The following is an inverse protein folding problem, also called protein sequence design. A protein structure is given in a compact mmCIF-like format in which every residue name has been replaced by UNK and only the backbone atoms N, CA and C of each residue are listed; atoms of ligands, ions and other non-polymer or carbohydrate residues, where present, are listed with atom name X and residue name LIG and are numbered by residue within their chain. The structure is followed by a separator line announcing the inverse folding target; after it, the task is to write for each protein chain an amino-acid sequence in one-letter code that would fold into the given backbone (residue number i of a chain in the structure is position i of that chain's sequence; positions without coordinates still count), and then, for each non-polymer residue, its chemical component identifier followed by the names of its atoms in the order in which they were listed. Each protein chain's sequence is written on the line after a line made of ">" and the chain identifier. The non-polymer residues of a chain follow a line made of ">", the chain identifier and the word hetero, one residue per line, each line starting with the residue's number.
data_IF_372434105643
#
_entry.id   IF_372434105643
#
_cell.length_a   1.000
_cell.length_b   1.000
_cell.length_c   1.000
_cell.angle_alpha   90.00
_cell.angle_beta   90.00
_cell.angle_gamma   90.00
#
_symmetry.space_group_name_H-M   'P 1'
#
loop_
_entity.id
_entity.type
_entity.pdbx_description
1 polymer ?
#
# COMPACT_ATOMS: atom_id res chain seq x y z
N UNK A 1 1.32 -24.72 -5.14
CA UNK A 1 0.79 -22.91 -6.01
C UNK A 1 0.31 -22.45 -4.78
N UNK A 2 0.93 -21.53 -3.77
CA UNK A 2 0.09 -20.86 -2.86
C UNK A 2 -0.15 -19.71 -4.00
N UNK A 3 -1.67 -19.34 -3.30
CA UNK A 3 -2.17 -18.52 -3.66
C UNK A 3 -2.35 -16.95 -2.87
N UNK A 4 -2.95 -15.89 -3.33
CA UNK A 4 -2.76 -14.51 -2.73
C UNK A 4 -4.14 -14.93 -1.67
N UNK A 5 -3.94 -14.11 -0.76
CA UNK A 5 -4.85 -14.69 0.91
C UNK A 5 -4.85 -13.21 1.25
N UNK A 6 -5.79 -12.68 2.17
CA UNK A 6 -5.72 -12.07 3.41
C UNK A 6 -6.07 -12.58 4.26
N UNK A 7 -5.65 -12.51 5.49
CA UNK A 7 -5.67 -13.21 7.13
C UNK A 7 -6.72 -11.84 7.62
N UNK A 8 -7.38 -12.23 8.96
CA UNK A 8 -7.53 -10.83 10.11
C UNK A 8 -7.80 -11.72 10.79
N UNK A 9 -7.08 -11.27 11.99
CA UNK A 9 -6.92 -11.79 13.75
C UNK A 9 -7.28 -11.09 14.61
N UNK A 10 -8.25 -11.27 15.50
CA UNK A 10 -7.42 -10.56 16.95
C UNK A 10 -6.87 -11.61 17.80
N UNK A 11 -5.76 -10.61 17.90
CA UNK A 11 -4.87 -11.20 19.20
C UNK A 11 -4.34 -10.67 20.64
N UNK A 12 -3.91 -10.96 21.36
CA UNK A 12 -3.67 -10.76 22.93
C UNK A 12 -4.54 -10.02 23.38
N UNK A 13 -5.52 -11.30 23.50
CA UNK A 13 -6.99 -11.32 24.23
C UNK A 13 -7.81 -10.11 23.65
N UNK A 14 -7.66 -10.07 22.45
CA UNK A 14 -8.56 -9.32 21.34
C UNK A 14 -8.48 -7.39 21.52
N UNK A 15 -7.29 -6.87 22.09
CA UNK A 15 -6.38 -5.52 22.31
C UNK A 15 -5.79 -5.49 20.96
N UNK A 16 -5.44 -6.04 19.98
CA UNK A 16 -4.59 -5.91 18.58
C UNK A 16 -5.19 -6.91 17.75
N UNK A 17 -5.33 -5.58 16.76
CA UNK A 17 -6.09 -6.64 15.23
C UNK A 17 -4.91 -6.52 14.39
N UNK A 18 -5.07 -7.46 14.21
CA UNK A 18 -3.84 -7.84 13.19
C UNK A 18 -4.23 -8.30 11.71
N UNK A 19 -3.73 -7.42 10.34
CA UNK A 19 -4.29 -7.82 9.41
C UNK A 19 -2.74 -8.65 8.24
N UNK A 20 -2.64 -9.58 7.53
CA UNK A 20 -1.81 -10.29 6.53
C UNK A 20 -2.21 -10.62 5.49
N UNK A 21 -1.34 -10.26 4.48
CA UNK A 21 -1.79 -10.27 2.77
C UNK A 21 -0.91 -10.74 2.16
N UNK A 22 -1.31 -11.71 1.53
CA UNK A 22 -0.03 -12.24 0.23
C UNK A 22 -0.56 -11.74 -1.18
N UNK A 23 0.35 -10.94 -1.64
CA UNK A 23 -0.08 -10.21 -2.71
C UNK A 23 0.71 -10.65 -4.08
N UNK A 24 1.62 -11.21 -4.19
CA UNK A 24 2.38 -12.24 -5.00
C UNK A 24 1.94 -11.94 -6.45
N UNK A 25 0.64 -12.43 -6.49
CA UNK A 25 -0.05 -12.58 -8.59
C UNK A 25 -0.37 -11.17 -8.68
N UNK A 26 -0.87 -10.72 -7.52
CA UNK A 26 -1.72 -9.27 -7.90
C UNK A 26 -0.64 -8.80 -8.23
N UNK A 27 0.49 -7.95 -7.89
CA UNK A 27 1.50 -7.21 -7.79
C UNK A 27 1.80 -7.62 -9.40
N UNK A 28 2.49 -9.15 -9.57
CA UNK A 28 2.67 -9.59 -10.86
C UNK A 28 2.17 -9.23 -11.94
N UNK A 29 0.75 -9.20 -11.99
CA UNK A 29 -0.44 -8.76 -12.71
C UNK A 29 -0.71 -7.39 -13.25
N UNK A 30 -0.29 -6.47 -11.81
CA UNK A 30 -0.14 -4.32 -12.15
C UNK A 30 1.73 -4.99 -12.99
N UNK A 31 2.35 -5.82 -12.36
CA UNK A 31 3.82 -5.27 -13.18
C UNK A 31 3.55 -5.80 -14.96
N UNK A 32 2.63 -6.51 -15.38
CA UNK A 32 2.45 -7.47 -16.53
C UNK A 32 1.86 -5.83 -17.42
N UNK A 33 0.68 -5.58 -16.79
CA UNK A 33 -0.23 -4.79 -17.89
C UNK A 33 0.46 -3.32 -17.75
N UNK A 34 1.03 -2.82 -16.98
CA UNK A 34 1.85 -1.46 -16.87
C UNK A 34 3.45 -1.36 -16.79
N UNK A 35 3.65 -2.52 -17.84
CA UNK A 35 5.16 -2.54 -17.93
C UNK A 35 6.21 -2.10 -16.40
N UNK A 36 5.93 -2.37 -15.60
CA UNK A 36 6.72 -1.76 -14.33
C UNK A 36 7.89 -2.07 -14.03
N UNK A 37 8.96 -1.10 -14.46
CA UNK A 37 10.16 -0.56 -13.68
C UNK A 37 10.43 -1.23 -12.24
N UNK A 38 11.29 -2.07 -11.36
CA UNK A 38 11.42 -2.41 -10.78
C UNK A 38 10.95 -1.68 -9.13
N UNK A 39 11.35 -0.60 -9.20
CA UNK A 39 11.01 0.73 -7.89
C UNK A 39 9.49 0.91 -8.28
N UNK A 40 9.15 1.19 -9.62
CA UNK A 40 7.77 1.48 -9.83
C UNK A 40 6.54 0.38 -9.31
N UNK A 41 7.37 -0.84 -9.63
CA UNK A 41 6.68 -2.17 -9.74
C UNK A 41 6.63 -2.45 -7.81
N UNK A 42 8.11 -2.28 -7.52
CA UNK A 42 7.65 -2.30 -5.43
C UNK A 42 7.02 -1.14 -5.14
N UNK A 43 6.88 0.32 -5.62
CA UNK A 43 5.83 1.47 -4.84
C UNK A 43 4.39 0.75 -5.17
N UNK A 44 4.44 0.74 -6.20
CA UNK A 44 2.60 0.09 -6.55
C UNK A 44 2.18 -1.13 -5.67
N UNK A 45 2.94 -1.82 -5.87
CA UNK A 45 2.88 -3.54 -5.38
C UNK A 45 2.76 -3.32 -3.97
N UNK A 46 3.41 -2.27 -2.72
CA UNK A 46 3.50 -2.17 -1.62
C UNK A 46 2.03 -1.19 -1.70
N UNK A 47 1.96 0.03 -2.16
CA UNK A 47 0.27 0.60 -2.04
C UNK A 47 -0.56 -0.20 -2.23
N UNK A 48 -1.05 -0.99 -3.38
CA UNK A 48 -1.81 -2.07 -3.59
C UNK A 48 -1.86 -3.62 -2.54
N UNK A 49 -0.54 -3.71 -1.69
CA UNK A 49 -1.04 -4.45 -0.84
C UNK A 49 -1.46 -3.67 0.83
N UNK A 50 -1.27 -2.77 0.97
CA UNK A 50 -1.85 -1.96 2.36
C UNK A 50 -3.27 -1.72 2.08
N UNK A 51 -3.42 -1.13 1.02
CA UNK A 51 -4.62 -1.08 0.35
C UNK A 51 -5.98 -1.91 0.24
N UNK A 52 -5.28 -2.78 -0.22
CA UNK A 52 -6.30 -4.19 0.25
C UNK A 52 -6.66 -4.62 1.78
N UNK A 53 -6.22 -4.54 2.57
CA UNK A 53 -6.13 -4.79 3.25
C UNK A 53 -7.04 -3.44 4.21
N UNK A 54 -7.13 -2.19 3.76
CA UNK A 54 -7.49 -1.16 4.00
C UNK A 54 -8.91 -1.29 3.47
N UNK A 55 -9.05 -1.66 2.45
CA UNK A 55 -10.65 -2.06 1.42
C UNK A 55 -11.11 -3.07 2.71
N UNK A 56 -10.45 -4.78 2.98
CA UNK A 56 -10.88 -5.01 3.86
C UNK A 56 -11.47 -4.78 5.27
N UNK A 57 -11.05 -3.32 5.73
CA UNK A 57 -11.62 -2.53 7.17
C UNK A 57 -12.86 -2.45 6.73
N UNK A 58 -13.24 -1.94 5.51
CA UNK A 58 -14.49 -0.96 5.27
C UNK A 58 -16.40 -2.14 5.39
N UNK A 59 -17.07 -1.60 6.06
CA UNK A 59 -17.87 -1.85 6.79
C UNK A 59 -19.10 -2.53 5.89
N UNK A 60 -18.87 -1.95 4.59
CA UNK A 60 -20.03 -2.62 3.56
C UNK A 60 -19.77 -2.54 1.87
N UNK A 61 -20.03 -2.97 1.18
CA UNK A 61 -19.47 -3.57 -0.08
C UNK A 61 -19.17 -2.31 -1.03
N UNK A 62 -20.73 -1.59 -0.33
CA UNK A 62 -21.24 -0.64 -1.24
C UNK A 62 -20.10 0.97 -0.69
N UNK A 63 -18.96 0.68 0.30
CA UNK A 63 -18.05 1.85 0.69
C UNK A 63 -16.82 0.82 -0.09
N UNK A 64 -15.92 2.37 -0.48
CA UNK A 64 -14.61 2.49 -1.32
C UNK A 64 -14.13 3.21 -0.62
N UNK A 65 -12.58 3.06 -1.16
CA UNK A 65 -11.48 4.28 -0.47
C UNK A 65 -10.52 4.97 -1.68
N UNK A 66 -10.02 5.59 -1.74
CA UNK A 66 -9.09 6.07 -2.44
C UNK A 66 -7.91 6.49 -2.10
N UNK A 67 -6.87 5.65 -2.52
CA UNK A 67 -5.38 6.06 -1.85
C UNK A 67 -4.66 7.23 -3.51
N UNK A 68 -4.05 8.68 -2.76
CA UNK A 68 -3.08 8.75 -3.64
C UNK A 68 -2.21 9.17 -3.09
N UNK A 69 -0.30 9.13 -3.41
CA UNK A 69 0.60 8.95 -3.11
C UNK A 69 1.08 10.09 -3.78
N UNK A 70 1.58 11.37 -3.40
CA UNK A 70 2.75 12.10 -4.28
C UNK A 70 3.75 12.48 -3.54
N UNK A 71 4.83 12.43 -3.75
CA UNK A 71 6.13 12.76 -2.80
C UNK A 71 7.03 14.06 -4.03
N UNK A 72 6.24 13.99 -5.38
CA UNK A 72 6.97 15.01 -5.81
C UNK A 72 8.50 14.33 -6.54
N UNK A 73 8.71 12.69 -6.30
CA UNK A 73 9.97 11.96 -7.05
C UNK A 73 9.18 11.95 -8.44
N UNK A 74 10.35 11.31 -8.83
CA UNK A 74 10.58 10.91 -10.25
C UNK A 74 8.82 9.94 -10.95
N UNK A 75 8.85 9.45 -10.14
CA UNK A 75 7.77 8.07 -10.11
C UNK A 75 6.47 8.72 -10.46
N UNK A 76 6.20 10.07 -10.00
CA UNK A 76 4.76 11.14 -9.86
C UNK A 76 3.86 10.85 -8.86
N UNK A 77 2.69 10.38 -9.29
CA UNK A 77 1.30 10.10 -8.17
C UNK A 77 1.41 8.41 -8.41
N UNK A 78 1.12 7.86 -6.80
CA UNK A 78 -0.02 6.54 -7.02
C UNK A 78 -0.98 7.02 -6.80
N UNK A 79 -1.45 6.17 -7.26
CA UNK A 79 -3.50 6.13 -7.18
C UNK A 79 -3.70 4.37 -6.71
N UNK A 80 -4.22 4.73 -6.01
CA UNK A 80 -4.99 3.37 -5.84
C UNK A 80 -6.15 3.46 -5.18
N UNK A 81 -7.24 2.24 -5.66
CA UNK A 81 -8.99 1.61 -5.41
C UNK A 81 -8.51 0.74 -4.58
N UNK A 82 -9.56 0.94 -3.59
CA UNK A 82 -9.67 -0.67 -2.67
C UNK A 82 -11.37 -0.71 -2.51
N UNK A 83 -11.51 -1.92 -2.15
CA UNK A 83 -12.99 -2.10 -2.05
C UNK A 83 -13.13 -3.17 -0.87
N UNK A 84 -14.37 -3.34 -0.10
CA UNK A 84 -14.99 -4.42 0.94
C UNK A 84 -14.49 -5.52 0.82
N UNK A 85 -14.59 -5.98 -0.24
CA UNK A 85 -13.86 -7.74 -0.49
C UNK A 85 -12.01 -7.65 -0.69
N UNK A 86 -11.52 -6.79 -0.16
CA UNK A 86 -10.10 -6.76 -0.45
C UNK A 86 -9.82 -6.44 -1.95
N UNK A 87 -10.48 -6.47 -2.58
CA UNK A 87 -10.29 -6.46 -4.52
C UNK A 87 -9.74 -4.31 -4.46
N UNK A 88 -8.29 -4.55 -5.11
CA UNK A 88 -7.69 -3.13 -5.60
C UNK A 88 -7.32 -3.18 -6.89
N UNK A 89 -7.66 -1.53 -7.66
CA UNK A 89 -6.83 -1.25 -8.57
C UNK A 89 -6.17 0.14 -8.61
N UNK A 90 -5.11 -0.05 -9.40
CA UNK A 90 -4.32 1.62 -9.18
C UNK A 90 -2.88 1.30 -10.16
N UNK A 91 -2.49 2.24 -9.84
CA UNK A 91 -1.55 2.92 -10.88
C UNK A 91 -0.34 3.99 -10.86
N UNK A 92 0.40 4.24 -11.25
CA UNK A 92 1.67 5.27 -11.28
C UNK A 92 1.81 6.29 -12.57
N UNK A 93 2.36 7.44 -12.33
CA UNK A 93 2.11 8.56 -13.54
C UNK A 93 3.60 8.11 -14.22
N UNK A 94 4.51 7.61 -13.99
CA UNK A 94 5.79 7.05 -14.54
C UNK A 94 6.11 5.60 -14.17
N UNK A 95 5.29 4.59 -14.78
CA UNK A 95 5.73 3.17 -14.89
C UNK A 95 7.20 2.87 -15.41
N UNK A 96 7.95 3.69 -16.03
CA UNK A 96 9.44 3.09 -16.44
C UNK A 96 10.36 4.23 -15.58
N UNK A 97 9.89 4.81 -14.64
CA UNK A 97 10.92 5.41 -13.64
C UNK A 97 12.11 4.81 -13.64
N UNK A 98 13.42 5.57 -13.74
CA UNK A 98 14.18 4.56 -13.61
C UNK A 98 15.00 4.53 -11.82
N UNK A 99 15.37 3.04 -12.06
CA UNK A 99 15.39 2.46 -10.55
C UNK A 99 16.44 3.34 -10.19
N UNK A 100 16.76 3.22 -8.52
CA UNK A 100 17.49 3.73 -7.62
C UNK A 100 17.60 2.74 -6.73
N UNK A 101 19.65 2.30 -6.29
CA UNK A 101 19.14 1.17 -5.71
C UNK A 101 20.18 2.37 -4.33
N UNK A 102 19.74 1.70 -2.92
CA UNK A 102 20.42 1.69 -2.04
C UNK A 102 22.20 1.04 -1.94
N UNK A 103 21.82 -0.33 -2.51
CA UNK A 103 22.89 -1.28 -2.65
C UNK A 103 22.56 -2.21 -3.71
N UNK A 104 23.35 -2.58 -4.27
CA UNK A 104 23.17 -3.81 -5.46
C UNK A 104 21.88 -5.07 -4.87
N UNK A 105 20.74 -5.05 -5.41
CA UNK A 105 19.82 -6.00 -4.87
C UNK A 105 18.81 -5.70 -4.15
N UNK A 106 19.41 -3.81 -3.81
CA UNK A 106 18.17 -3.31 -2.58
C UNK A 106 17.69 -2.15 -3.19
N UNK A 107 16.33 -2.02 -3.72
CA UNK A 107 15.98 -0.64 -4.33
C UNK A 107 15.75 -0.11 -3.52
N UNK A 108 16.11 1.48 -4.17
CA UNK A 108 15.38 2.83 -3.16
C UNK A 108 14.03 3.42 -3.81
N UNK A 109 13.27 2.69 -2.61
CA UNK A 109 11.55 2.91 -3.71
C UNK A 109 11.34 4.71 -3.22
N UNK A 110 11.79 5.15 -1.49
CA UNK A 110 11.95 6.19 -1.56
C UNK A 110 12.43 7.40 -2.00
N UNK A 111 13.50 7.06 -3.12
CA UNK A 111 13.86 7.96 -3.70
C UNK A 111 13.44 8.12 -4.71
N UNK A 112 12.54 7.40 -5.29
CA UNK A 112 11.80 7.60 -6.94
C UNK A 112 10.14 8.00 -6.39
N UNK A 113 9.56 7.84 -5.16
CA UNK A 113 8.27 8.34 -4.49
C UNK A 113 8.52 9.49 -4.09
N UNK A 114 10.02 9.91 -3.25
CA UNK A 114 10.10 11.10 -2.94
C UNK A 114 9.67 11.52 -1.40
N UNK A 115 9.78 12.81 -0.63
CA UNK A 115 8.93 12.93 0.15
C UNK A 115 8.36 13.94 0.59
N UNK A 116 8.84 15.10 -0.36
CA UNK A 116 7.89 16.31 -0.29
C UNK A 116 6.61 16.31 -1.18
N UNK A 117 5.72 15.99 -0.02
CA UNK A 117 4.21 15.91 -0.17
C UNK A 117 3.55 15.02 0.80
N UNK A 118 2.30 14.24 -0.11
CA UNK A 118 1.62 13.35 0.95
C UNK A 118 0.81 12.43 0.50
N UNK A 119 0.34 11.30 1.62
CA UNK A 119 -0.41 10.42 1.48
C UNK A 119 -1.90 10.96 1.69
N UNK A 120 -2.60 11.05 0.61
CA UNK A 120 -4.54 11.06 1.05
C UNK A 120 -4.99 10.15 1.11
N UNK A 121 -6.00 9.79 1.83
CA UNK A 121 -6.80 8.80 1.83
C UNK A 121 -8.41 9.13 1.73
N UNK A 122 -9.26 8.90 0.71
CA UNK A 122 -10.59 9.52 0.68
C UNK A 122 -10.94 8.36 0.73
N UNK A 123 -12.41 8.23 1.61
CA UNK A 123 -13.47 7.06 1.94
C UNK A 123 -15.04 7.30 1.38
N UNK A 124 -15.45 6.80 0.28
CA UNK A 124 -16.91 6.92 0.50
C UNK A 124 -17.23 6.05 1.32
N UNK A 125 -18.00 6.59 2.06
CA UNK A 125 -18.63 5.97 3.40
C UNK A 125 -20.65 5.25 2.72
N UNK A 126 -21.11 5.66 1.41
CA UNK A 126 -22.23 5.23 1.05
C UNK A 126 -23.26 6.01 1.78
N UNK A 127 -23.65 6.13 2.85
CA UNK A 127 -24.92 6.63 3.39
C UNK A 127 -24.44 7.25 5.29
N UNK A 128 -22.71 7.52 5.13
CA UNK A 128 -22.03 8.70 5.81
C UNK A 128 -21.36 9.44 5.32
N UNK A 129 -21.03 10.58 5.91
CA UNK A 129 -20.67 11.39 5.52
C UNK A 129 -18.84 11.17 5.02
N UNK A 130 -18.58 11.46 3.71
CA UNK A 130 -17.26 10.82 2.85
C UNK A 130 -16.02 11.68 4.11
N UNK A 131 -15.34 10.86 4.10
CA UNK A 131 -14.24 11.03 5.36
C UNK A 131 -12.80 11.42 3.89
N UNK A 132 -12.06 12.63 4.26
CA UNK A 132 -10.67 12.50 3.90
C UNK A 132 -9.71 12.82 4.66
N UNK A 133 -8.48 11.79 4.97
CA UNK A 133 -7.72 12.54 5.48
C UNK A 133 -6.03 12.58 4.55
N UNK A 134 -5.37 13.19 5.10
CA UNK A 134 -3.91 13.36 4.33
C UNK A 134 -3.01 13.65 5.55
N UNK A 135 -1.41 13.12 5.39
CA UNK A 135 -0.35 13.26 6.14
C UNK A 135 0.98 13.78 5.10
N UNK A 136 1.76 14.28 6.03
CA UNK A 136 2.92 14.18 4.98
C UNK A 136 3.94 12.94 4.86
N UNK A 137 4.37 12.68 3.86
CA UNK A 137 4.93 11.79 4.08
C UNK A 137 6.41 11.62 4.87
N UNK A 138 6.78 10.26 5.15
CA UNK A 138 7.97 10.13 6.07
C UNK A 138 8.86 10.00 5.49
N UNK A 139 9.02 8.97 4.48
CA UNK A 139 9.94 8.18 3.77
C UNK A 139 9.75 7.68 2.42
N UNK A 140 8.81 7.51 1.87
CA UNK A 140 8.17 7.16 0.96
C UNK A 140 8.49 6.20 0.30
N UNK A 141 8.77 5.10 1.52
CA UNK A 141 9.11 3.68 1.29
C UNK A 141 7.49 2.84 1.55
N UNK A 142 6.57 3.84 1.94
CA UNK A 142 5.35 3.58 1.88
C UNK A 142 4.80 2.76 2.89
N UNK A 143 5.40 1.71 3.81
CA UNK A 143 4.82 1.87 5.00
C UNK A 143 5.09 2.30 6.24
N UNK A 144 5.77 3.66 6.62
CA UNK A 144 6.15 4.46 7.59
C UNK A 144 5.04 5.32 7.16
N UNK A 145 4.67 5.57 6.04
CA UNK A 145 3.71 6.65 5.45
C UNK A 145 2.41 6.55 6.08
N UNK A 146 2.16 4.76 5.62
CA UNK A 146 0.56 4.32 6.10
C UNK A 146 0.78 4.17 7.47
N UNK A 147 1.47 4.07 8.41
CA UNK A 147 2.10 3.81 9.69
C UNK A 147 1.52 5.30 10.27
N UNK A 148 1.96 6.16 10.03
CA UNK A 148 2.09 7.44 9.95
C UNK A 148 0.35 8.16 10.15
N UNK A 149 0.34 8.08 8.81
CA UNK A 149 -1.43 7.98 8.65
C UNK A 149 -2.42 7.46 9.62
N UNK A 150 -2.60 6.43 10.12
CA UNK A 150 -2.92 5.33 10.88
C UNK A 150 -3.42 6.49 12.11
N UNK A 151 -1.82 6.59 12.69
CA UNK A 151 -1.77 7.26 14.28
C UNK A 151 -2.13 8.85 14.36
N UNK A 152 -1.63 9.34 13.15
CA UNK A 152 -2.57 10.89 12.87
C UNK A 152 -3.66 11.05 12.29
N UNK A 153 -3.98 10.18 11.40
CA UNK A 153 -5.58 10.79 11.18
C UNK A 153 -6.52 9.65 11.30
N UNK A 154 -6.41 8.49 11.75
CA UNK A 154 -7.13 7.81 12.45
C UNK A 154 -6.94 7.58 13.81
N UNK A 155 -6.25 8.32 14.05
CA UNK A 155 -6.00 8.12 15.86
C UNK A 155 -5.82 6.56 16.42
N UNK A 156 -4.98 5.50 15.49
CA UNK A 156 -5.04 4.36 15.72
C UNK A 156 -3.78 4.18 15.85
N UNK A 157 -3.09 3.54 16.77
CA UNK A 157 -1.64 3.53 17.11
C UNK A 157 -1.01 1.70 16.17
N UNK A 158 -0.63 1.73 15.43
CA UNK A 158 -0.70 1.37 13.78
C UNK A 158 0.60 0.91 13.49
N UNK A 159 1.39 -0.31 12.89
CA UNK A 159 2.55 -0.73 12.90
C UNK A 159 2.09 -1.33 10.99
N UNK A 160 2.54 -1.01 10.10
CA UNK A 160 2.92 -1.09 8.96
C UNK A 160 4.12 -1.71 8.37
N UNK A 161 3.98 -2.90 7.83
CA UNK A 161 4.99 -3.90 7.19
C UNK A 161 4.33 -4.18 5.75
N UNK A 162 5.39 -3.72 4.75
CA UNK A 162 4.70 -4.25 3.44
C UNK A 162 6.64 -3.97 2.50
N UNK A 163 6.11 -5.14 1.39
CA UNK A 163 7.17 -5.45 0.54
C UNK A 163 6.96 -6.37 -0.26
N UNK A 164 8.00 -5.97 -1.62
CA UNK A 164 7.81 -6.42 -3.12
C UNK A 164 9.25 -6.92 -3.18
N UNK A 165 9.37 -8.25 -3.16
CA UNK A 165 10.69 -8.90 -3.73
C UNK A 165 10.78 -9.24 -5.34
N UNK A 166 11.26 -8.43 -5.97
CA UNK A 166 11.94 -8.84 -7.38
C UNK A 166 13.05 -9.63 -7.49
N UNK A 167 12.96 -10.84 -8.17
CA UNK A 167 13.69 -11.50 -8.27
C UNK A 167 14.59 -11.20 -9.66
N UNK A 168 15.71 -12.10 -9.74
CA UNK A 168 17.19 -11.77 -10.72
C UNK A 168 16.60 -11.66 -12.25
N UNK A 169 14.84 -12.43 -12.40
CA UNK A 169 14.86 -12.15 -13.53
C UNK A 169 13.51 -11.54 -14.18
N UNK A 170 13.56 -10.48 -12.91
CA UNK A 170 12.92 -9.23 -13.39
C UNK A 170 11.47 -9.40 -12.85
N UNK A 171 10.76 -10.37 -11.98
CA UNK A 171 9.43 -10.86 -11.90
C UNK A 171 9.48 -10.79 -10.52
N UNK A 172 8.03 -10.73 -10.04
CA UNK A 172 7.60 -10.92 -8.68
C UNK A 172 7.99 -11.93 -8.15
N UNK A 173 9.19 -12.15 -7.09
CA UNK A 173 9.33 -13.22 -6.52
C UNK A 173 8.23 -13.38 -5.37
N UNK A 174 7.95 -12.49 -4.31
CA UNK A 174 6.97 -12.10 -3.66
C UNK A 174 6.57 -10.84 -3.06
N UNK A 175 5.36 -11.07 -2.83
CA UNK A 175 4.75 -9.73 -2.15
C UNK A 175 3.54 -9.82 -1.44
N UNK A 176 3.78 -8.95 0.09
CA UNK A 176 2.81 -9.04 0.75
C UNK A 176 2.89 -7.76 1.77
N UNK A 177 1.89 -7.41 2.60
CA UNK A 177 2.17 -6.74 4.34
C UNK A 177 1.39 -7.40 5.00
N UNK A 178 1.51 -6.66 5.70
CA UNK A 178 0.93 -6.83 7.74
C UNK A 178 0.64 -5.29 7.85
N UNK A 179 -0.43 -5.07 8.46
CA UNK A 179 -1.12 -4.27 9.50
C UNK A 179 -1.40 -4.85 10.82
N UNK A 180 -0.85 -3.78 12.26
CA UNK A 180 -0.81 -4.46 13.63
C UNK A 180 -1.65 -3.06 13.76
N UNK A 181 -3.08 -3.33 14.91
CA UNK A 181 -3.54 -1.96 15.30
C UNK A 181 -4.00 -2.15 16.43
N UNK A 182 -3.62 -1.19 17.77
CA UNK A 182 -4.08 -1.00 19.33
C UNK A 182 -5.49 -1.38 18.84
N UNK A 183 -6.42 -1.96 19.56
CA UNK A 183 -7.46 -1.77 20.21
C UNK A 183 -7.76 -0.60 21.38
N UNK A 184 -8.48 -0.09 21.30
CA UNK A 184 -9.22 0.60 22.58
C UNK A 184 -9.50 -0.08 23.30
#
# INVERSE_FOLDING_TARGET
>A
IMKDQLLKALVLNEHVRLYIVRTTDLVQEAQDRFDLHPCACAALGRTLSVASMMGAMLKSEEEMLSITINGHGPIGSIVVDAYANGNVCGFVSNPHVEDVLIRPGKLNVGAVVGTDGTLTVTKDLSMEENFSGSVELQSGEIGDDFAYYFTLSEQTPTAVSCGVLIGTDGRVASAGAMILQMLP
#
